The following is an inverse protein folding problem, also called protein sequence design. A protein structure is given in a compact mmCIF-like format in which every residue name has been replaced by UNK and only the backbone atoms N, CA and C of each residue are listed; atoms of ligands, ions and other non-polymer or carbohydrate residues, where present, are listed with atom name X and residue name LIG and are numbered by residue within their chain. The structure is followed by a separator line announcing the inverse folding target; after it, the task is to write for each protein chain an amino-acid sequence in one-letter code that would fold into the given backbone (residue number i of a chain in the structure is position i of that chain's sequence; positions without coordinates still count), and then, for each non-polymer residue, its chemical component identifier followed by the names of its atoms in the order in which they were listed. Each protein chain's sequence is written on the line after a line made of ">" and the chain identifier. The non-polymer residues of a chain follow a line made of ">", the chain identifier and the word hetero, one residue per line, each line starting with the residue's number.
data_IF_679871484907
#
_entry.id   IF_679871484907
#
_cell.length_a   1.000
_cell.length_b   1.000
_cell.length_c   1.000
_cell.angle_alpha   90.00
_cell.angle_beta   90.00
_cell.angle_gamma   90.00
#
_symmetry.space_group_name_H-M   'P 1'
#
loop_
_entity.id
_entity.type
_entity.pdbx_description
1 polymer ?
#
# COMPACT_ATOMS: atom_id res chain seq x y z
N UNK A 1 19.55 -42.34 -2.96
CA UNK A 1 19.94 -40.64 -3.29
C UNK A 1 19.12 -40.24 -4.09
N UNK A 2 18.15 -39.56 -3.87
CA UNK A 2 17.34 -38.43 -4.48
C UNK A 2 17.87 -37.19 -3.75
N UNK A 3 18.33 -35.92 -4.93
CA UNK A 3 18.79 -34.57 -4.64
C UNK A 3 17.56 -34.07 -4.92
N UNK A 4 16.60 -33.81 -4.09
CA UNK A 4 15.45 -32.94 -4.24
C UNK A 4 16.42 -31.80 -3.29
N UNK A 5 16.77 -30.62 -4.73
CA UNK A 5 17.27 -29.46 -4.62
C UNK A 5 16.26 -28.89 -3.27
N UNK A 6 16.88 -28.30 -2.54
CA UNK A 6 15.89 -27.11 -1.62
C UNK A 6 16.68 -26.09 -2.44
N UNK A 7 15.48 -25.69 -3.18
CA UNK A 7 14.85 -24.45 -3.42
C UNK A 7 14.22 -23.57 -2.42
N UNK A 8 15.33 -23.71 -1.63
CA UNK A 8 15.24 -23.00 -0.14
C UNK A 8 13.91 -21.75 -0.22
N UNK A 9 12.99 -21.70 -0.48
CA UNK A 9 11.79 -20.62 0.02
C UNK A 9 11.77 -20.62 1.08
N UNK A 10 12.45 -19.73 2.08
CA UNK A 10 12.10 -19.74 3.68
C UNK A 10 11.03 -19.06 3.74
N UNK A 11 9.82 -19.91 4.01
CA UNK A 11 8.58 -19.28 3.88
C UNK A 11 8.09 -18.39 5.58
N UNK A 12 8.91 -18.11 6.48
CA UNK A 12 8.81 -17.52 7.24
C UNK A 12 9.55 -16.23 6.75
N UNK A 13 10.41 -16.21 5.95
CA UNK A 13 10.99 -14.60 5.41
C UNK A 13 10.16 -14.02 4.56
N UNK A 14 9.76 -15.36 3.54
CA UNK A 14 8.55 -15.14 2.90
C UNK A 14 7.16 -14.36 2.70
N UNK A 15 6.46 -14.89 4.48
CA UNK A 15 5.47 -14.44 5.21
C UNK A 15 5.57 -13.21 5.48
N UNK A 16 7.15 -12.46 6.06
CA UNK A 16 7.35 -11.80 6.75
C UNK A 16 7.76 -10.73 5.59
N UNK A 17 8.33 -10.59 4.23
CA UNK A 17 8.15 -9.77 3.51
C UNK A 17 6.57 -9.86 2.94
N UNK A 18 6.00 -10.28 2.55
CA UNK A 18 4.81 -9.83 2.35
C UNK A 18 4.05 -9.25 3.10
N UNK A 19 3.88 -9.42 4.70
CA UNK A 19 3.43 -8.00 5.68
C UNK A 19 4.49 -6.94 5.49
N UNK A 20 5.36 -6.47 4.89
CA UNK A 20 5.89 -5.06 4.81
C UNK A 20 6.10 -4.45 3.61
N UNK A 21 5.05 -5.18 2.62
CA UNK A 21 5.13 -4.66 1.15
C UNK A 21 3.97 -3.51 1.56
N UNK A 22 4.42 -2.37 0.72
CA UNK A 22 3.30 -1.08 1.04
C UNK A 22 2.65 -0.98 -0.84
N UNK A 23 1.60 -0.39 -0.83
CA UNK A 23 1.08 -0.12 -2.51
C UNK A 23 2.28 0.30 -2.95
N UNK A 24 2.97 1.23 -2.70
CA UNK A 24 4.04 1.96 -3.61
C UNK A 24 5.13 0.35 -4.20
N UNK A 25 5.39 0.12 -3.12
CA UNK A 25 6.49 -1.21 -2.93
C UNK A 25 5.82 -2.38 -4.15
N UNK A 26 4.55 -2.64 -3.92
CA UNK A 26 3.79 -3.43 -5.15
C UNK A 26 3.49 -2.68 -6.56
N UNK A 27 3.33 -1.82 -6.19
CA UNK A 27 2.50 -1.13 -8.20
C UNK A 27 3.69 -0.42 -8.66
N UNK A 28 4.03 0.29 -8.23
CA UNK A 28 5.36 1.65 -8.60
C UNK A 28 6.26 0.34 -9.84
N UNK A 29 5.96 1.07 -11.12
CA UNK A 29 6.80 0.60 -12.01
C UNK A 29 8.65 0.58 -11.47
N UNK A 30 8.94 -0.24 -11.48
CA UNK A 30 10.54 -0.64 -11.29
C UNK A 30 10.83 0.24 -12.50
N UNK A 31 10.81 0.32 -13.44
CA UNK A 31 11.42 0.66 -15.19
C UNK A 31 10.52 1.98 -14.63
N UNK A 32 11.44 2.84 -15.32
CA UNK A 32 11.51 4.47 -15.80
C UNK A 32 10.28 3.89 -17.24
N UNK A 33 8.96 4.91 -16.64
CA UNK A 33 7.82 4.72 -18.03
C UNK A 33 8.59 5.92 -18.45
N UNK A 34 8.57 5.46 -20.42
CA UNK A 34 8.24 6.21 -21.24
C UNK A 34 7.50 7.58 -21.09
N UNK A 35 8.19 8.72 -21.75
CA UNK A 35 7.26 10.02 -21.52
C UNK A 35 5.97 10.12 -22.33
N UNK A 36 5.54 8.98 -23.28
CA UNK A 36 4.67 8.89 -24.20
C UNK A 36 3.79 8.12 -23.27
N UNK A 37 3.91 7.56 -22.41
CA UNK A 37 3.00 6.61 -21.60
C UNK A 37 2.04 7.20 -20.62
N UNK A 38 1.46 8.43 -20.97
CA UNK A 38 0.45 9.07 -20.14
C UNK A 38 -0.42 8.45 -18.96
N UNK A 39 -0.62 7.44 -19.67
CA UNK A 39 -1.90 6.31 -18.81
C UNK A 39 -1.04 5.30 -17.95
N UNK A 40 -0.25 4.81 -18.11
CA UNK A 40 0.45 4.32 -16.97
C UNK A 40 1.19 5.62 -15.88
N UNK A 41 1.39 6.77 -16.51
CA UNK A 41 1.98 8.25 -15.50
C UNK A 41 0.43 8.11 -14.76
N UNK A 42 -0.70 8.18 -15.37
CA UNK A 42 -2.06 8.34 -14.49
C UNK A 42 -2.18 7.27 -13.38
N UNK A 43 -2.06 6.14 -13.99
CA UNK A 43 -1.95 4.72 -12.66
C UNK A 43 -1.33 4.90 -12.04
N UNK A 44 0.28 5.52 -12.05
CA UNK A 44 1.31 5.49 -11.04
C UNK A 44 0.58 6.70 -10.09
N UNK A 45 0.03 7.91 -10.49
CA UNK A 45 -0.12 8.62 -9.66
C UNK A 45 -1.33 8.40 -8.92
N UNK A 46 -2.37 7.54 -9.18
CA UNK A 46 -3.64 7.07 -8.76
C UNK A 46 -3.08 5.97 -7.48
N UNK A 47 -2.23 5.22 -7.23
CA UNK A 47 -1.10 4.43 -6.42
C UNK A 47 -0.69 4.98 -5.55
N UNK A 48 0.55 6.48 -5.93
CA UNK A 48 0.71 7.73 -4.97
C UNK A 48 -0.61 8.16 -4.04
N UNK A 49 -1.44 8.68 -4.66
CA UNK A 49 -2.56 9.00 -4.15
C UNK A 49 -3.08 8.02 -2.96
N UNK A 50 -3.41 6.72 -3.12
CA UNK A 50 -4.06 5.55 -2.26
C UNK A 50 -3.06 5.60 -1.82
N UNK A 51 -1.69 5.61 -1.38
CA UNK A 51 -0.65 5.64 -0.52
C UNK A 51 -1.01 6.03 0.63
N UNK A 52 -0.89 7.52 0.18
CA UNK A 52 -1.29 8.62 1.15
C UNK A 52 -2.62 8.54 1.61
N UNK A 53 -3.34 8.36 1.00
CA UNK A 53 -5.11 8.07 1.42
C UNK A 53 -5.02 6.87 2.53
N UNK A 54 -4.66 5.73 2.60
CA UNK A 54 -4.51 5.41 3.25
C UNK A 54 -2.99 5.52 4.43
N UNK A 55 -2.60 6.15 4.65
CA UNK A 55 -1.54 6.46 5.68
C UNK A 55 -0.41 6.01 5.53
N UNK A 56 0.10 5.15 4.34
CA UNK A 56 1.36 5.00 3.96
C UNK A 56 2.21 5.93 3.73
N UNK A 57 2.35 6.67 4.48
CA UNK A 57 3.91 8.22 4.31
C UNK A 57 5.28 7.58 4.57
N UNK A 58 5.48 6.75 5.39
CA UNK A 58 6.41 5.92 5.94
C UNK A 58 7.09 4.66 5.06
N UNK A 59 6.26 5.07 3.82
CA UNK A 59 7.88 3.61 3.03
C UNK A 59 9.00 4.37 2.60
N UNK A 60 9.78 3.96 2.58
CA UNK A 60 10.91 4.29 1.56
C UNK A 60 11.64 2.63 1.40
N UNK A 61 11.92 2.67 -0.19
CA UNK A 61 12.39 1.56 -1.27
C UNK A 61 11.19 0.75 -1.38
N UNK A 62 9.52 0.68 -0.80
CA UNK A 62 8.17 -0.11 -0.93
C UNK A 62 8.25 -0.94 0.72
N UNK A 63 9.31 -0.40 1.39
CA UNK A 63 9.38 -1.39 2.72
C UNK A 63 8.97 -0.03 3.54
N UNK A 64 8.18 -0.49 5.08
CA UNK A 64 7.59 0.50 6.43
C UNK A 64 8.42 0.70 6.41
N UNK A 65 8.65 1.89 7.26
CA UNK A 65 9.71 1.96 8.32
C UNK A 65 9.12 2.09 9.56
N UNK A 66 7.70 2.56 9.41
CA UNK A 66 6.58 2.74 11.07
C UNK A 66 5.34 1.90 10.05
N UNK A 67 4.62 1.61 10.66
CA UNK A 67 3.02 1.41 11.58
C UNK A 67 2.84 0.21 9.74
N UNK A 68 3.35 -0.87 9.37
CA UNK A 68 2.52 -1.15 8.22
C UNK A 68 1.30 -1.36 8.37
N UNK A 69 0.55 -1.41 6.92
CA UNK A 69 -0.98 -1.65 7.34
C UNK A 69 -1.28 -3.02 7.22
N UNK A 70 -2.51 -3.43 7.76
CA UNK A 70 -2.55 -4.76 8.47
C UNK A 70 -3.40 -5.44 6.94
N UNK A 71 -3.07 -6.34 6.81
CA UNK A 71 -4.47 -6.82 5.75
C UNK A 71 -5.96 -7.20 6.58
N UNK A 72 -6.68 -6.19 5.39
CA UNK A 72 -8.01 -6.27 5.97
C UNK A 72 -8.39 -4.93 6.93
N UNK A 73 -7.53 -4.27 7.71
CA UNK A 73 -7.51 -3.49 8.57
C UNK A 73 -8.60 -2.45 8.73
N UNK A 74 -9.37 -1.76 7.58
CA UNK A 74 -10.32 -0.87 7.40
C UNK A 74 -11.60 -2.12 6.98
N UNK A 75 -12.06 -3.21 6.94
CA UNK A 75 -12.78 -3.92 6.47
C UNK A 75 -13.57 -3.90 7.29
N UNK A 76 -13.20 -3.99 8.98
CA UNK A 76 -14.45 -3.71 9.91
C UNK A 76 -15.22 -2.76 10.12
N UNK A 77 -14.37 -0.54 9.85
CA UNK A 77 -15.14 -0.05 9.49
C UNK A 77 -15.86 0.15 8.06
N UNK A 78 -15.68 -0.38 7.08
CA UNK A 78 -16.66 -0.48 5.59
C UNK A 78 -18.12 -1.24 5.85
N UNK A 79 -17.86 -2.05 6.96
CA UNK A 79 -19.23 -2.81 7.33
C UNK A 79 -20.13 -1.64 8.27
N UNK A 80 -19.32 -1.04 8.98
CA UNK A 80 -20.30 -0.54 9.81
C UNK A 80 -21.50 0.69 9.11
N UNK A 81 -22.43 1.02 9.66
CA UNK A 81 -23.00 1.70 9.05
C UNK A 81 -23.01 3.27 9.25
N UNK A 82 -23.59 4.24 8.43
CA UNK A 82 -22.76 5.79 8.43
C UNK A 82 -22.74 6.15 9.08
N UNK A 83 -24.19 6.27 10.46
CA UNK A 83 -23.85 6.95 11.19
C UNK A 83 -22.70 6.62 12.39
N UNK A 84 -21.88 5.25 12.27
CA UNK A 84 -21.16 4.74 13.47
C UNK A 84 -20.05 5.75 13.50
N UNK A 85 -19.52 5.61 14.48
CA UNK A 85 -17.99 6.37 15.12
C UNK A 85 -17.00 6.27 14.57
N UNK A 86 -16.71 5.02 14.36
CA UNK A 86 -15.91 4.60 13.43
C UNK A 86 -15.42 4.63 12.19
N UNK A 87 -16.45 4.31 11.48
CA UNK A 87 -16.64 4.84 10.14
C UNK A 87 -16.33 6.15 9.84
N UNK A 88 -16.97 7.08 10.67
CA UNK A 88 -16.64 7.97 10.43
C UNK A 88 -15.57 8.55 10.70
N UNK A 89 -14.86 8.38 11.60
CA UNK A 89 -13.33 8.16 11.92
C UNK A 89 -12.36 7.98 10.87
N UNK A 90 -13.12 6.67 9.97
CA UNK A 90 -12.32 6.55 9.30
C UNK A 90 -12.63 6.67 7.94
N UNK A 91 -13.48 7.83 7.48
CA UNK A 91 -13.82 8.82 6.43
C UNK A 91 -12.77 10.01 6.97
N UNK A 92 -12.77 10.46 8.11
CA UNK A 92 -11.82 11.46 8.44
C UNK A 92 -10.18 11.34 7.99
N UNK A 93 -9.78 10.24 8.18
CA UNK A 93 -8.42 9.57 8.13
C UNK A 93 -8.51 9.67 6.68
N UNK A 94 -9.36 9.11 5.63
CA UNK A 94 -9.36 9.22 4.13
C UNK A 94 -9.21 10.18 3.57
N UNK A 95 -9.69 11.14 3.96
CA UNK A 95 -9.99 12.70 3.58
C UNK A 95 -8.76 13.25 3.80
N UNK A 96 -8.10 13.51 5.51
CA UNK A 96 -6.50 13.53 5.63
C UNK A 96 -5.58 13.38 4.72
N UNK A 97 -6.17 12.03 4.47
CA UNK A 97 -4.95 11.47 3.50
C UNK A 97 -4.93 12.18 2.29
N UNK A 98 -6.14 12.19 1.40
CA UNK A 98 -6.46 12.48 0.50
C UNK A 98 -5.64 14.35 0.09
N UNK A 99 -6.31 15.12 1.29
CA UNK A 99 -5.65 16.31 1.04
C UNK A 99 -4.33 16.61 1.31
N UNK A 100 -3.49 15.56 2.64
CA UNK A 100 -2.40 15.48 2.34
C UNK A 100 -1.20 15.15 0.96
N UNK A 101 -2.18 14.56 -0.16
CA UNK A 101 -1.35 14.05 -1.46
C UNK A 101 -1.90 15.61 -1.91
N UNK A 102 -3.09 15.80 -2.07
CA UNK A 102 -3.03 17.19 -2.95
C UNK A 102 -2.05 18.58 -2.73
N UNK A 103 -1.91 18.28 -1.02
CA UNK A 103 -1.39 19.84 -0.79
C UNK A 103 0.23 19.40 -0.84
N UNK A 104 1.14 18.05 -1.08
CA UNK A 104 2.27 17.73 -1.11
C UNK A 104 2.82 17.50 -2.81
N UNK A 105 1.30 17.21 -3.70
CA UNK A 105 2.05 16.86 -4.96
C UNK A 105 2.32 18.07 -6.27
#
# INVERSE_FOLDING_TARGET
>A
PYFLANIGIDGDKLTQDVKSISVLGAFEPRTILLDTDVEGKKIVQCWRALASIVGEFNVIDGSFKRNPLKQRQFAPAYQEPAFNTVYKSLCFDLINGAKHYLEES
#
